data_IF_868250571982
#
_entry.id   IF_868250571982
#
_cell.length_a   1.000
_cell.length_b   1.000
_cell.length_c   1.000
_cell.angle_alpha   90.00
_cell.angle_beta   90.00
_cell.angle_gamma   90.00
#
_symmetry.space_group_name_H-M   'P 1'
#
loop_
_entity.id
_entity.type
_entity.pdbx_description
1 polymer ?
#
# COMPACT_ATOMS: atom_id res chain seq x y z
N UNK A 1 -15.42 36.31 8.07
CA UNK A 1 -15.56 35.54 6.69
C UNK A 1 -14.77 34.90 6.10
N UNK A 2 -14.15 35.57 5.57
CA UNK A 2 -12.93 34.87 4.53
C UNK A 2 -12.26 33.81 5.55
N UNK A 3 -11.89 33.80 6.66
CA UNK A 3 -11.23 33.35 7.36
C UNK A 3 -11.99 31.80 7.54
N UNK A 4 -13.01 31.84 7.52
CA UNK A 4 -13.76 30.95 7.81
C UNK A 4 -14.19 29.59 6.14
N UNK A 5 -14.20 30.78 5.47
CA UNK A 5 -14.08 29.92 3.94
C UNK A 5 -13.02 29.51 3.66
N UNK A 6 -11.45 30.08 4.14
CA UNK A 6 -10.77 29.59 3.88
C UNK A 6 -10.26 27.98 4.60
N UNK A 7 -10.84 28.44 5.73
CA UNK A 7 -10.72 27.09 6.58
C UNK A 7 -11.84 25.95 6.33
N UNK A 8 -12.52 26.45 5.98
CA UNK A 8 -14.20 25.33 5.16
C UNK A 8 -13.37 24.28 4.21
N UNK A 9 -12.52 25.43 3.04
CA UNK A 9 -11.76 24.77 1.86
C UNK A 9 -10.68 23.33 2.29
N UNK A 10 -10.04 24.05 3.37
CA UNK A 10 -8.99 23.02 3.35
C UNK A 10 -9.18 22.20 4.49
N UNK A 11 -10.25 22.01 5.42
CA UNK A 11 -10.86 21.19 6.30
C UNK A 11 -12.25 20.34 5.86
N UNK A 12 -12.72 20.74 4.76
CA UNK A 12 -14.23 20.36 4.17
C UNK A 12 -13.95 18.77 3.60
N UNK A 13 -12.43 18.12 2.90
CA UNK A 13 -12.46 16.94 2.54
C UNK A 13 -11.83 16.12 3.48
N UNK A 14 -11.58 16.52 4.87
CA UNK A 14 -11.50 15.75 6.22
C UNK A 14 -12.86 15.38 6.72
N UNK A 15 -13.69 16.28 6.70
CA UNK A 15 -14.89 16.06 7.18
C UNK A 15 -15.74 14.84 6.38
N UNK A 16 -15.41 15.47 5.04
CA UNK A 16 -16.68 15.03 3.94
C UNK A 16 -16.17 13.07 4.20
N UNK A 17 -14.72 13.10 4.53
CA UNK A 17 -13.91 11.37 4.30
C UNK A 17 -14.53 10.67 5.52
N UNK A 18 -15.06 11.75 7.21
CA UNK A 18 -15.25 11.06 8.18
C UNK A 18 -16.73 11.27 8.24
N UNK A 19 -17.54 11.81 7.03
CA UNK A 19 -18.78 11.89 7.42
C UNK A 19 -19.75 10.56 6.60
N UNK A 20 -19.26 9.53 5.61
CA UNK A 20 -19.74 7.97 5.77
C UNK A 20 -20.02 8.71 4.33
N UNK A 21 -19.70 9.96 3.64
CA UNK A 21 -20.35 10.52 2.18
C UNK A 21 -19.49 9.51 1.15
N UNK A 22 -19.97 9.03 0.09
CA UNK A 22 -19.52 7.95 -0.59
C UNK A 22 -19.02 8.41 -1.96
N UNK A 23 -17.83 9.10 -2.03
CA UNK A 23 -17.91 9.65 -3.19
C UNK A 23 -16.49 9.49 -3.39
N UNK A 24 -15.69 8.93 -3.33
CA UNK A 24 -14.23 8.31 -3.33
C UNK A 24 -13.94 7.67 -4.56
N UNK A 25 -12.92 8.78 -5.50
CA UNK A 25 -12.67 8.56 -6.58
C UNK A 25 -12.50 6.66 -6.68
N UNK A 26 -11.40 6.29 -7.85
CA UNK A 26 -10.90 5.05 -8.03
C UNK A 26 -9.89 5.03 -8.20
N UNK A 27 -9.23 3.32 -8.08
CA UNK A 27 -7.66 3.53 -7.74
C UNK A 27 -7.62 2.26 -8.77
N UNK A 28 -6.64 2.58 -10.53
CA UNK A 28 -6.63 1.51 -11.11
C UNK A 28 -4.77 1.26 -10.77
N UNK A 29 -5.20 0.02 -11.23
CA UNK A 29 -3.58 -0.87 -11.41
C UNK A 29 -3.19 -0.70 -13.03
N UNK A 30 -2.09 -0.87 -13.37
CA UNK A 30 -1.03 -0.63 -14.54
C UNK A 30 -1.91 -0.97 -15.99
N UNK A 31 -3.07 -1.70 -15.98
CA UNK A 31 -4.03 -1.93 -17.54
C UNK A 31 -4.97 -1.22 -17.17
N UNK A 32 -5.45 -0.26 -16.27
CA UNK A 32 -6.55 0.47 -15.54
C UNK A 32 -7.24 -0.14 -16.02
N UNK A 33 -7.15 -1.59 -15.11
CA UNK A 33 -8.05 -2.09 -14.35
C UNK A 33 -8.68 -1.20 -12.78
N UNK A 34 -10.01 -1.57 -12.07
CA UNK A 34 -10.25 -0.76 -11.12
C UNK A 34 -9.87 -1.82 -9.58
N UNK A 35 -8.90 -1.40 -9.14
CA UNK A 35 -8.50 -2.11 -7.70
C UNK A 35 -9.05 -1.52 -6.65
N UNK A 36 -10.03 -0.47 -6.80
CA UNK A 36 -10.69 0.10 -5.79
C UNK A 36 -11.51 1.04 -5.82
N UNK A 37 -12.98 0.88 -6.04
CA UNK A 37 -14.17 1.72 -6.08
C UNK A 37 -15.13 1.53 -4.62
N UNK A 38 -15.18 2.87 -3.79
CA UNK A 38 -15.76 3.02 -2.62
C UNK A 38 -17.26 2.89 -2.64
N UNK A 39 -17.66 2.86 -4.16
CA UNK A 39 -19.39 2.59 -4.34
C UNK A 39 -19.76 1.23 -5.06
N UNK A 40 -18.81 0.20 -4.81
CA UNK A 40 -19.38 -1.19 -5.33
C UNK A 40 -20.06 -1.36 -4.44
N UNK A 41 -20.88 -2.18 -4.72
CA UNK A 41 -21.95 -3.19 -4.17
C UNK A 41 -20.95 -3.88 -3.77
N UNK A 42 -21.03 -4.75 -2.64
CA UNK A 42 -20.96 -6.16 -2.76
C UNK A 42 -21.44 -7.05 -2.77
N UNK A 43 -22.72 -7.13 -3.35
CA UNK A 43 -23.31 -7.76 -4.03
C UNK A 43 -23.20 -8.09 -5.18
N UNK A 44 -22.97 -6.80 -6.38
CA UNK A 44 -22.70 -7.00 -7.81
C UNK A 44 -21.44 -7.16 -8.01
N UNK A 45 -20.41 -7.38 -7.08
CA UNK A 45 -18.96 -7.47 -7.31
C UNK A 45 -18.38 -8.49 -8.03
N UNK A 46 -18.39 -8.37 -9.34
CA UNK A 46 -17.53 -8.71 -10.42
C UNK A 46 -15.78 -9.11 -10.42
N UNK A 47 -15.46 -8.35 -9.47
CA UNK A 47 -14.06 -8.36 -9.89
C UNK A 47 -13.49 -8.82 -8.70
N UNK A 48 -13.66 -9.65 -7.75
CA UNK A 48 -12.86 -10.46 -7.49
C UNK A 48 -12.44 -10.21 -5.84
N UNK A 49 -11.80 -10.81 -4.85
CA UNK A 49 -11.13 -10.21 -3.66
C UNK A 49 -10.24 -9.64 -4.14
N UNK A 50 -9.73 -8.50 -2.71
CA UNK A 50 -8.76 -7.95 -2.99
C UNK A 50 -8.04 -7.44 -1.83
N UNK A 51 -7.98 -8.92 -1.19
CA UNK A 51 -7.15 -9.13 -0.26
C UNK A 51 -5.53 -9.21 -0.48
N UNK A 52 -5.03 -9.33 -1.59
CA UNK A 52 -3.19 -8.93 -2.17
C UNK A 52 -3.36 -7.41 -2.19
N UNK A 53 -4.43 -6.41 -2.41
CA UNK A 53 -4.15 -5.12 -1.75
C UNK A 53 -4.57 -4.52 -1.17
N UNK A 54 -5.41 -5.23 -0.17
CA UNK A 54 -6.05 -4.63 0.92
C UNK A 54 -5.25 -3.43 1.78
N UNK A 55 -4.73 -4.16 2.16
CA UNK A 55 -3.44 -3.73 3.49
C UNK A 55 -2.56 -2.22 2.83
N UNK A 56 -2.08 -2.59 1.46
CA UNK A 56 -1.66 -1.11 0.41
C UNK A 56 -2.70 -0.47 0.32
N UNK A 57 -3.82 -0.60 -0.31
CA UNK A 57 -4.69 0.65 -0.84
C UNK A 57 -5.55 0.87 -0.06
N UNK A 58 -6.22 -0.02 1.02
CA UNK A 58 -6.89 1.22 2.03
C UNK A 58 -8.30 0.77 1.98
N UNK A 59 -8.99 1.20 2.87
CA UNK A 59 -10.42 1.74 2.12
C UNK A 59 -10.63 3.05 2.82
N UNK A 60 -12.27 3.53 2.45
CA UNK A 60 -12.64 5.26 2.49
C UNK A 60 -12.84 5.05 4.34
N UNK A 61 -13.51 3.78 4.85
CA UNK A 61 -13.42 4.23 6.35
C UNK A 61 -12.19 4.65 7.15
N UNK A 62 -11.41 4.42 6.80
CA UNK A 62 -9.95 5.01 7.24
C UNK A 62 -9.43 3.86 8.33
N UNK A 63 -10.32 2.69 8.68
CA UNK A 63 -9.65 1.52 9.28
C UNK A 63 -8.22 0.91 9.45
N UNK A 64 -7.87 1.30 8.15
CA UNK A 64 -6.17 1.11 7.52
C UNK A 64 -5.76 2.25 7.76
N UNK A 65 -4.93 2.42 8.47
CA UNK A 65 -3.65 3.59 8.08
C UNK A 65 -2.67 3.57 7.67
N UNK A 66 -2.29 5.05 7.21
CA UNK A 66 -1.31 4.58 5.77
C UNK A 66 -1.16 3.90 4.95
N UNK A 67 -2.65 4.01 4.17
CA UNK A 67 -2.43 3.69 2.98
C UNK A 67 -2.54 4.00 2.03
N UNK A 68 -2.81 4.11 0.55
CA UNK A 68 -2.75 4.48 -0.89
C UNK A 68 -4.17 5.84 -0.48
N UNK A 69 -4.89 4.96 -0.37
CA UNK A 69 -6.84 5.58 -0.35
C UNK A 69 -6.45 6.87 0.81
N UNK A 70 -6.39 6.61 1.90
CA UNK A 70 -6.32 7.38 2.98
C UNK A 70 -5.19 8.25 3.34
N UNK A 71 -4.36 8.66 1.98
CA UNK A 71 -3.24 9.31 1.65
C UNK A 71 -3.20 10.25 0.90
N UNK A 72 -4.32 10.35 0.19
CA UNK A 72 -4.96 10.77 -0.95
C UNK A 72 -6.30 11.05 -0.88
N UNK A 73 -7.13 10.84 0.13
CA UNK A 73 -8.17 11.22 0.38
C UNK A 73 -9.09 12.41 0.00
N UNK A 74 -8.33 13.76 0.13
CA UNK A 74 -8.19 14.93 -0.81
C UNK A 74 -8.34 14.74 -2.34
N UNK A 75 -7.26 14.27 -2.81
CA UNK A 75 -7.58 13.64 -4.27
C UNK A 75 -8.64 13.04 -4.88
N UNK A 76 -9.22 12.13 -3.96
CA UNK A 76 -9.76 11.48 -4.39
C UNK A 76 -11.25 11.66 -4.08
N UNK A 77 -11.36 12.58 -2.96
CA UNK A 77 -12.50 13.23 -3.09
C UNK A 77 -13.55 14.25 -3.91
N UNK A 78 -12.32 14.75 -4.79
CA UNK A 78 -12.26 16.26 -4.94
C UNK A 78 -12.86 16.85 -5.30
N UNK A 79 -13.08 17.68 -3.46
CA UNK A 79 -14.13 18.73 -2.67
C UNK A 79 -13.67 20.24 -3.37
N UNK A 80 -14.31 20.61 -3.63
CA UNK A 80 -14.85 22.07 -4.25
C UNK A 80 -15.76 22.87 -4.05
N UNK A 81 -15.48 23.90 -2.69
CA UNK A 81 -16.35 24.52 -2.02
C UNK A 81 -17.77 25.08 -3.05
N UNK A 82 -17.57 25.34 -4.39
CA UNK A 82 -18.41 25.86 -5.18
C UNK A 82 -19.04 24.62 -5.89
N UNK A 83 -18.37 23.74 -5.97
CA UNK A 83 -19.35 22.34 -7.08
C UNK A 83 -19.45 21.30 -6.01
N UNK A 84 -19.01 21.44 -4.64
CA UNK A 84 -19.48 20.46 -3.81
C UNK A 84 -18.30 19.15 -4.09
N UNK A 85 -18.53 17.90 -3.65
CA UNK A 85 -18.13 16.43 -3.99
C UNK A 85 -17.99 16.53 -5.67
N UNK A 86 -17.40 16.34 -6.53
CA UNK A 86 -17.17 16.37 -8.39
C UNK A 86 -17.74 14.95 -8.08
N UNK A 87 -19.63 14.73 -8.79
CA UNK A 87 -19.96 13.89 -9.12
C UNK A 87 -20.50 14.21 -10.48
N UNK A 88 -20.12 15.06 -10.98
CA UNK A 88 -20.65 16.46 -11.90
C UNK A 88 -19.62 15.89 -12.96
N UNK A 89 -18.09 16.11 -12.95
CA UNK A 89 -17.14 15.71 -13.85
C UNK A 89 -16.63 14.29 -13.75
N UNK A 90 -17.15 13.45 -13.24
CA UNK A 90 -16.67 11.81 -12.54
C UNK A 90 -16.29 11.33 -11.49
N UNK A 91 -15.33 10.70 -11.06
CA UNK A 91 -15.13 10.36 -9.92
C UNK A 91 -13.22 10.86 -10.18
N UNK A 92 -12.71 11.44 -9.48
CA UNK A 92 -10.99 11.60 -9.02
C UNK A 92 -10.51 9.97 -9.33
N UNK A 93 -9.20 9.69 -9.85
CA UNK A 93 -8.85 8.08 -9.95
C UNK A 93 -6.89 8.53 -9.68
N UNK A 94 -7.04 7.73 -9.29
CA UNK A 94 -5.49 7.84 -8.92
C UNK A 94 -5.30 6.11 -9.71
N UNK A 95 -4.07 6.49 -10.85
CA UNK A 95 -2.84 5.18 -11.13
C UNK A 95 -2.11 4.53 -10.69
N UNK A 96 -2.03 3.24 -10.43
CA UNK A 96 -0.88 2.43 -9.86
C UNK A 96 0.04 2.07 -11.07
N UNK A 97 1.09 1.70 -10.98
CA UNK A 97 2.19 0.60 -11.12
C UNK A 97 2.19 -0.77 -11.48
N UNK A 98 0.76 -0.79 -10.08
CA UNK A 98 0.75 -2.14 -9.87
C UNK A 98 0.31 -3.02 -10.41
N UNK A 99 0.35 -4.24 -10.44
CA UNK A 99 0.13 -5.52 -11.56
C UNK A 99 -0.65 -6.48 -10.74
N UNK A 100 -1.87 -6.02 -10.81
CA UNK A 100 -2.92 -6.58 -9.85
C UNK A 100 -3.34 -8.29 -10.25
N UNK A 101 -3.08 -8.59 -11.32
CA UNK A 101 -2.86 -10.60 -11.31
C UNK A 101 -1.96 -10.68 -10.92
N UNK A 102 -0.53 -10.13 -10.91
CA UNK A 102 0.53 -9.98 -10.54
C UNK A 102 0.53 -10.86 -9.25
N UNK A 103 0.02 -9.63 -8.39
CA UNK A 103 -0.06 -9.56 -6.72
C UNK A 103 -1.05 -10.42 -6.39
N UNK A 104 -2.32 -10.90 -7.05
CA UNK A 104 -2.94 -11.72 -6.54
C UNK A 104 -2.49 -13.54 -6.66
N UNK A 105 -1.59 -13.51 -7.66
CA UNK A 105 -0.81 -15.05 -7.88
C UNK A 105 -0.30 -14.81 -6.97
N UNK A 106 0.66 -13.90 -6.74
CA UNK A 106 1.97 -14.10 -5.30
C UNK A 106 1.20 -14.08 -4.33
N UNK A 107 -0.04 -13.54 -3.64
CA UNK A 107 -0.73 -13.99 -2.67
C UNK A 107 -1.15 -15.09 -2.08
N UNK A 108 -1.38 -15.50 -3.47
CA UNK A 108 -2.26 -17.19 -3.18
C UNK A 108 -0.92 -18.26 -2.90
N UNK A 109 0.22 -18.17 -3.47
CA UNK A 109 1.51 -18.61 -3.30
C UNK A 109 1.51 -18.89 -1.98
N UNK A 110 1.51 -17.70 -1.07
CA UNK A 110 1.69 -17.66 0.24
C UNK A 110 1.30 -18.86 1.17
N UNK A 111 -0.08 -19.16 0.52
CA UNK A 111 -0.76 -20.53 1.21
C UNK A 111 -1.14 -19.76 2.56
N UNK A 112 -0.82 -21.13 3.28
CA UNK A 112 -1.21 -20.22 5.17
C UNK A 112 0.23 -19.55 5.52
N UNK A 113 1.37 -19.14 5.11
CA UNK A 113 2.17 -18.40 5.43
C UNK A 113 1.96 -17.07 5.48
N UNK A 114 2.43 -16.54 6.51
CA UNK A 114 2.65 -14.82 6.69
C UNK A 114 3.91 -14.44 6.09
N UNK A 115 3.97 -13.66 5.36
CA UNK A 115 5.39 -12.45 4.83
C UNK A 115 4.36 -11.31 4.00
N UNK A 116 5.47 -10.95 3.25
CA UNK A 116 5.70 -9.49 2.71
C UNK A 116 6.41 -10.53 1.12
N UNK A 117 6.04 -9.64 -0.07
CA UNK A 117 6.70 -9.78 -1.35
C UNK A 117 6.81 -8.47 -2.30
N UNK A 118 8.00 -7.73 -2.81
CA UNK A 118 8.04 -6.85 -3.56
C UNK A 118 8.20 -7.16 -4.57
N UNK A 119 7.98 -6.75 -6.09
CA UNK A 119 8.88 -6.85 -7.02
C UNK A 119 8.74 -5.02 -7.58
N UNK A 120 9.94 -5.12 -8.24
CA UNK A 120 9.74 -3.56 -8.79
C UNK A 120 10.99 -3.75 -10.01
N UNK A 121 10.24 -3.00 -11.02
CA UNK A 121 11.37 -2.76 -12.12
C UNK A 121 12.71 -1.58 -11.67
N UNK A 122 14.00 -2.33 -11.37
CA UNK A 122 14.92 -1.39 -11.32
C UNK A 122 15.36 -0.09 -12.05
N UNK A 123 15.07 -0.38 -13.23
CA UNK A 123 15.29 0.80 -14.39
C UNK A 123 14.14 1.56 -13.79
N UNK A 124 12.89 1.72 -14.08
CA UNK A 124 12.26 2.52 -13.76
C UNK A 124 11.33 3.11 -12.34
N UNK A 125 11.92 2.15 -11.73
CA UNK A 125 11.27 2.26 -10.00
C UNK A 125 9.92 1.94 -9.68
N UNK A 126 9.48 1.45 -10.72
CA UNK A 126 8.05 0.86 -10.66
C UNK A 126 7.82 -0.11 -9.84
N UNK A 127 6.67 -0.03 -8.52
CA UNK A 127 6.39 -1.04 -8.21
C UNK A 127 5.28 -1.70 -8.65
N UNK A 128 5.60 -2.99 -8.97
CA UNK A 128 4.79 -4.24 -10.06
C UNK A 128 4.00 -4.97 -8.78
N UNK A 129 4.59 -5.35 -7.80
CA UNK A 129 4.20 -6.33 -7.34
C UNK A 129 4.22 -5.63 -5.58
N UNK A 130 3.32 -5.69 -4.65
CA UNK A 130 3.38 -5.07 -3.02
C UNK A 130 2.19 -5.71 -2.21
N UNK A 131 2.52 -7.27 -2.18
CA UNK A 131 1.89 -8.58 -1.36
C UNK A 131 2.09 -8.27 0.11
N UNK A 132 1.02 -8.50 0.81
CA UNK A 132 1.29 -8.39 2.25
C UNK A 132 0.55 -9.66 2.83
N UNK A 133 0.72 -10.85 3.41
CA UNK A 133 0.19 -11.26 4.15
C UNK A 133 0.01 -11.92 6.21
N UNK A 134 -0.87 -11.93 6.69
CA UNK A 134 -2.26 -12.03 6.34
C UNK A 134 -2.47 -10.29 5.94
N UNK A 135 -3.73 -10.25 5.29
CA UNK A 135 -4.57 -8.69 4.82
C UNK A 135 -5.83 -9.14 5.23
N UNK A 136 -6.89 -7.98 4.58
CA UNK A 136 -7.98 -7.72 4.48
C UNK A 136 -8.69 -7.02 3.47
N UNK A 137 -9.77 -8.38 2.85
CA UNK A 137 -10.37 -7.49 2.02
C UNK A 137 -11.76 -6.39 2.95
N UNK A 138 -11.22 -5.66 2.00
CA UNK A 138 -11.99 -3.89 2.74
C UNK A 138 -13.56 -4.25 2.21
N UNK A 139 -14.14 -5.08 1.41
CA UNK A 139 -15.36 -5.41 0.91
C UNK A 139 -15.94 -6.12 1.80
N UNK A 140 -15.60 -7.22 2.49
CA UNK A 140 -15.83 -8.25 3.35
C UNK A 140 -15.51 -7.45 4.85
N UNK A 141 -15.06 -6.16 5.20
CA UNK A 141 -14.74 -5.96 6.51
C UNK A 141 -13.85 -6.13 7.47
N UNK A 142 -14.36 -5.95 8.72
CA UNK A 142 -12.93 -5.86 9.24
C UNK A 142 -13.39 -6.84 10.84
N UNK A 143 -14.19 -7.43 10.84
CA UNK A 143 -14.49 -8.96 11.71
C UNK A 143 -14.09 -10.20 11.45
N UNK A 144 -13.01 -10.11 12.39
CA UNK A 144 -12.68 -11.85 13.10
C UNK A 144 -11.51 -11.40 12.22
N UNK A 145 -10.31 -10.47 11.97
CA UNK A 145 -8.99 -10.47 11.20
C UNK A 145 -7.88 -11.37 12.35
N UNK A 146 -7.12 -11.42 11.14
CA UNK A 146 -5.86 -12.39 11.89
C UNK A 146 -5.13 -11.18 12.57
N UNK A 147 -4.31 -11.36 13.36
CA UNK A 147 -3.33 -10.52 13.98
C UNK A 147 -2.29 -9.99 12.74
N UNK A 148 -1.90 -8.61 12.14
CA UNK A 148 -1.37 -7.89 11.64
C UNK A 148 -2.48 -7.65 10.09
N UNK A 149 -3.92 -8.01 9.78
CA UNK A 149 -3.82 -8.11 8.59
C UNK A 149 -3.80 -6.31 7.92
N UNK A 150 -3.94 -5.71 8.78
CA UNK A 150 -3.89 -3.98 8.70
C UNK A 150 -2.76 -3.75 8.02
N UNK A 151 -1.49 -4.23 8.58
CA UNK A 151 -0.15 -3.86 8.17
C UNK A 151 0.19 -4.22 6.47
N UNK A 152 0.73 -2.91 6.11
CA UNK A 152 1.70 -3.31 5.13
C UNK A 152 2.67 -3.82 5.40
N UNK A 153 3.31 -5.11 5.81
CA UNK A 153 4.58 -5.47 6.15
C UNK A 153 5.66 -5.01 5.44
N UNK A 154 5.48 -4.67 4.13
CA UNK A 154 6.28 -4.07 3.23
C UNK A 154 7.34 -2.93 3.96
N UNK A 155 6.39 -2.04 4.78
CA UNK A 155 6.70 -0.53 4.95
C UNK A 155 7.15 -1.26 7.03
N UNK A 156 7.45 -2.15 7.09
CA UNK A 156 7.81 -2.55 8.50
C UNK A 156 9.16 -3.16 8.69
N UNK A 157 10.06 -3.03 9.77
CA UNK A 157 11.50 -2.94 10.02
C UNK A 157 11.16 -4.44 10.25
N UNK A 158 11.75 -5.08 9.63
CA UNK A 158 12.00 -6.75 10.14
C UNK A 158 13.29 -7.18 10.48
N UNK A 159 13.87 -8.03 11.33
CA UNK A 159 15.12 -9.04 10.91
C UNK A 159 15.64 -9.32 10.16
N UNK A 160 16.23 -8.91 9.13
CA UNK A 160 16.86 -9.06 7.78
C UNK A 160 17.04 -10.73 7.68
N UNK A 161 18.02 -10.83 8.79
CA UNK A 161 18.83 -12.63 8.78
C UNK A 161 19.98 -12.65 7.74
N UNK A 162 20.03 -13.48 7.22
CA UNK A 162 21.08 -13.76 6.70
C UNK A 162 21.49 -12.65 5.07
N UNK A 163 20.20 -11.92 4.75
CA UNK A 163 20.44 -11.44 3.67
C UNK A 163 20.81 -9.81 4.13
N UNK A 164 21.25 -9.77 5.08
CA UNK A 164 21.82 -8.83 5.34
C UNK A 164 23.87 -9.15 5.24
N UNK A 165 23.89 -10.37 4.84
CA UNK A 165 25.05 -10.71 4.84
C UNK A 165 25.98 -10.00 3.38
N UNK A 166 25.04 -10.04 2.30
CA UNK A 166 25.16 -9.16 1.06
C UNK A 166 25.85 -7.84 0.90
N UNK A 167 24.53 -6.93 2.05
CA UNK A 167 25.20 -5.62 2.54
C UNK A 167 26.49 -5.70 3.28
N UNK A 168 26.81 -6.46 3.92
CA UNK A 168 27.88 -6.64 4.48
C UNK A 168 29.22 -7.34 3.99
N UNK A 169 29.05 -7.84 2.89
CA UNK A 169 29.94 -8.04 1.89
C UNK A 169 30.49 -6.92 0.94
N UNK A 170 29.45 -6.02 0.02
CA UNK A 170 29.84 -5.51 -0.42
C UNK A 170 30.36 -3.54 0.56
N UNK A 171 29.80 -4.20 1.65
CA UNK A 171 30.88 -2.81 2.53
C UNK A 171 32.21 -3.12 3.09
N UNK A 172 32.42 -4.36 3.18
CA UNK A 172 33.37 -4.62 3.19
C UNK A 172 34.81 -4.46 1.87
N UNK A 173 34.03 -4.90 0.51
CA UNK A 173 34.86 -4.78 -0.63
C UNK A 173 35.01 -3.20 -0.74
N UNK A 174 34.45 -2.86 -0.41
CA UNK A 174 34.33 -1.27 -0.80
C UNK A 174 35.58 -0.45 0.18
N UNK A 175 35.79 -0.98 1.71
CA UNK A 175 36.49 -0.73 2.71
C UNK A 175 37.79 -1.17 2.61
N UNK A 176 38.19 -2.14 2.21
CA UNK A 176 39.30 -3.55 2.32
C UNK A 176 39.69 -3.33 0.71
N UNK A 177 39.04 -3.36 0.02
CA UNK A 177 39.01 -3.58 -1.21
C UNK A 177 38.69 -5.38 -1.94
N UNK A 178 38.41 -5.47 -3.07
CA UNK A 178 38.39 -7.00 -3.14
C UNK A 178 39.27 -8.15 -3.13
N UNK A 179 40.60 -7.47 -3.64
CA UNK A 179 41.93 -8.29 -3.54
C UNK A 179 42.25 -8.68 -1.64
N UNK A 180 41.92 -8.22 -0.48
CA UNK A 180 42.16 -7.93 0.34
C UNK A 180 41.16 -8.17 1.28
N UNK A 181 39.82 -8.84 1.14
CA UNK A 181 38.81 -9.61 1.80
C UNK A 181 39.40 -11.11 1.78
N UNK A 182 40.11 -11.41 1.08
CA UNK A 182 40.04 -12.91 1.36
C UNK A 182 41.14 -13.24 2.91
N UNK A 183 41.95 -12.01 2.75
CA UNK A 183 42.76 -11.85 4.32
C UNK A 183 42.60 -11.42 5.75
N UNK A 184 40.91 -11.49 5.74
CA UNK A 184 40.60 -11.07 6.84
C UNK A 184 40.25 -12.21 7.74
N UNK A 185 40.98 -12.09 9.04
CA UNK A 185 40.80 -13.32 9.42
C UNK A 185 40.13 -13.12 10.82
N UNK A 186 39.30 -13.59 11.14
CA UNK A 186 38.17 -13.59 12.15
C UNK A 186 38.29 -15.00 13.17
N UNK A 187 38.40 -14.38 14.59
CA UNK A 187 38.59 -15.58 15.62
C UNK A 187 37.02 -15.35 16.31
N UNK A 188 36.13 -16.69 16.09
CA UNK A 188 34.95 -16.55 17.05
C UNK A 188 35.07 -17.40 18.23
N UNK A 189 34.66 -16.72 19.60
CA UNK A 189 35.21 -17.02 20.80
C UNK A 189 34.16 -17.65 21.28
N UNK A 190 32.89 -17.04 20.69
CA UNK A 190 31.51 -17.30 21.38
C UNK A 190 31.04 -16.33 22.15
N UNK A 191 32.04 -15.23 22.33
CA UNK A 191 31.45 -13.90 23.14
C UNK A 191 30.19 -13.43 22.19
N UNK A 192 29.22 -13.12 22.54
CA UNK A 192 28.39 -11.75 21.43
C UNK A 192 28.09 -10.89 22.32
#
# INVERSE_FOLDING_TARGET
MIILFIKIQFEASYYIVNSNSKSLGYVYDRYNDIIFDNDADYNTYEWGHFEDVGNLIGDASGQTSNTLVARNSEKLNNYSFTQGTNLSNGKAAIYTTLDHDANQKVYNSFGSKDGCAIAYNYLTGEILVCVSKPSVDPVLGYNNLAEGSLLCKAFIKTVPGSTQKVSTLISAIEHYGVNNIDTIEYTCDGIY
#
